data_IF_436738433144
#
_entry.id   IF_436738433144
#
_cell.length_a   1.000
_cell.length_b   1.000
_cell.length_c   1.000
_cell.angle_alpha   90.00
_cell.angle_beta   90.00
_cell.angle_gamma   90.00
#
_symmetry.space_group_name_H-M   'P 1'
#
loop_
_entity.id
_entity.type
_entity.pdbx_description
1 polymer ?
#
# COMPACT_ATOMS: atom_id res chain seq x y z
N UNK A 1 0.92 13.41 -2.86
CA UNK A 1 1.18 13.92 -3.98
C UNK A 1 0.26 13.08 -5.38
N UNK A 2 -0.49 12.30 -5.93
CA UNK A 2 -1.13 11.77 -6.76
C UNK A 2 -2.39 12.62 -7.10
N UNK A 3 -3.08 13.68 -6.19
CA UNK A 3 -4.25 14.03 -6.20
C UNK A 3 -3.73 15.29 -7.25
N UNK A 4 -3.32 16.17 -6.36
CA UNK A 4 -2.37 17.67 -7.48
C UNK A 4 -2.68 17.07 -8.69
N UNK A 5 -1.23 16.40 -9.12
CA UNK A 5 -0.94 15.83 -10.57
C UNK A 5 -2.59 15.45 -11.38
N UNK A 6 -3.47 14.92 -10.56
CA UNK A 6 -4.59 14.49 -11.78
C UNK A 6 -5.21 15.65 -11.67
N UNK A 7 -5.49 16.53 -11.10
CA UNK A 7 -6.17 17.81 -10.91
C UNK A 7 -5.33 18.82 -12.10
N UNK A 8 -3.82 18.95 -12.44
CA UNK A 8 -3.13 19.29 -13.26
C UNK A 8 -3.53 18.32 -14.90
N UNK A 9 -3.45 17.39 -14.56
CA UNK A 9 -3.69 16.56 -16.12
C UNK A 9 -5.18 16.77 -16.95
N UNK A 10 -6.04 16.82 -15.67
CA UNK A 10 -7.32 17.10 -16.22
C UNK A 10 -7.44 18.64 -16.90
N UNK A 11 -6.95 19.58 -15.97
CA UNK A 11 -6.91 21.11 -16.64
C UNK A 11 -5.95 21.11 -18.00
N UNK A 12 -4.99 20.97 -18.42
CA UNK A 12 -3.83 20.17 -19.13
C UNK A 12 -4.81 19.67 -20.66
N UNK A 13 -5.64 18.67 -20.00
CA UNK A 13 -6.81 18.48 -20.81
C UNK A 13 -7.69 19.05 -21.50
N UNK A 14 -8.46 19.73 -20.75
CA UNK A 14 -9.46 20.17 -21.25
C UNK A 14 -9.18 21.49 -22.18
N UNK A 15 -7.95 22.34 -21.37
CA UNK A 15 -7.23 23.12 -22.16
C UNK A 15 -6.91 23.07 -23.46
N UNK A 16 -6.37 21.05 -23.72
CA UNK A 16 -6.26 21.19 -25.04
C UNK A 16 -7.28 20.30 -25.59
N UNK A 17 -8.38 20.03 -25.31
CA UNK A 17 -9.72 20.18 -26.02
C UNK A 17 -10.59 20.91 -26.22
N UNK A 18 -10.12 22.30 -26.12
CA UNK A 18 -10.67 23.94 -26.40
C UNK A 18 -11.62 24.44 -25.01
N UNK A 19 -11.43 23.96 -24.00
CA UNK A 19 -12.25 24.93 -23.15
C UNK A 19 -11.35 26.29 -22.81
N UNK A 20 -12.35 27.06 -22.88
CA UNK A 20 -12.15 28.41 -22.85
C UNK A 20 -11.83 29.66 -24.64
N UNK A 21 -11.82 28.60 -25.51
CA UNK A 21 -12.10 29.04 -26.59
C UNK A 21 -13.19 29.63 -27.19
N UNK A 22 -13.78 30.95 -27.82
CA UNK A 22 -14.72 31.64 -28.18
C UNK A 22 -15.45 31.26 -29.73
N UNK A 23 -14.60 30.90 -30.34
CA UNK A 23 -14.90 30.78 -31.95
C UNK A 23 -16.03 29.74 -32.67
N UNK A 24 -16.73 30.03 -33.34
CA UNK A 24 -17.96 29.38 -33.99
C UNK A 24 -18.12 27.85 -34.62
N UNK A 25 -16.84 27.30 -33.97
CA UNK A 25 -16.74 25.85 -33.95
C UNK A 25 -17.28 25.28 -32.48
N UNK A 26 -17.09 26.03 -31.72
CA UNK A 26 -16.69 25.21 -30.16
C UNK A 26 -17.57 24.29 -29.15
N UNK A 27 -19.29 24.72 -30.08
CA UNK A 27 -20.08 23.95 -29.39
C UNK A 27 -20.34 22.20 -30.05
N UNK A 28 -19.15 22.07 -31.44
CA UNK A 28 -19.15 20.44 -31.75
C UNK A 28 -18.06 20.36 -30.97
N UNK A 29 -16.90 20.68 -30.59
CA UNK A 29 -16.04 19.93 -30.30
C UNK A 29 -16.49 19.27 -28.83
N UNK A 30 -16.74 19.86 -27.75
CA UNK A 30 -17.45 20.10 -26.41
C UNK A 30 -18.42 18.70 -26.49
N UNK A 31 -18.78 18.18 -27.73
CA UNK A 31 -19.76 16.45 -27.78
C UNK A 31 -18.95 15.32 -27.81
N UNK A 32 -17.55 15.94 -28.27
CA UNK A 32 -16.44 14.29 -28.17
C UNK A 32 -15.31 14.28 -26.56
N UNK A 33 -15.53 15.32 -26.28
CA UNK A 33 -14.13 15.92 -25.35
C UNK A 33 -14.86 14.82 -23.87
N UNK A 34 -16.16 14.66 -23.72
CA UNK A 34 -16.68 13.72 -22.46
C UNK A 34 -16.03 12.09 -22.70
N UNK A 35 -15.77 11.58 -23.45
CA UNK A 35 -15.13 10.24 -23.96
C UNK A 35 -13.64 10.61 -23.26
N UNK A 36 -12.98 11.05 -23.84
CA UNK A 36 -11.55 11.28 -23.61
C UNK A 36 -11.27 11.71 -21.78
N UNK A 37 -11.63 12.66 -21.65
CA UNK A 37 -11.96 12.65 -20.12
C UNK A 37 -12.33 11.43 -19.08
N UNK A 38 -13.48 11.18 -19.54
CA UNK A 38 -13.59 9.78 -18.79
C UNK A 38 -12.43 8.65 -19.20
N UNK A 39 -11.59 8.68 -20.21
CA UNK A 39 -10.49 7.94 -20.29
C UNK A 39 -9.50 8.43 -19.17
N UNK A 40 -9.61 9.43 -19.75
CA UNK A 40 -8.47 9.71 -18.15
C UNK A 40 -8.15 9.79 -16.93
N UNK A 41 -9.65 9.66 -16.08
CA UNK A 41 -10.20 9.34 -15.23
C UNK A 41 -9.84 8.25 -15.03
N UNK A 42 -10.35 7.16 -15.76
CA UNK A 42 -9.78 5.76 -15.54
C UNK A 42 -8.51 5.33 -15.82
N UNK A 43 -7.55 6.13 -16.64
CA UNK A 43 -6.66 5.73 -16.24
C UNK A 43 -5.69 6.33 -15.08
N UNK A 44 -6.23 7.40 -14.19
CA UNK A 44 -5.87 8.10 -13.69
C UNK A 44 -6.51 7.13 -11.87
N UNK A 45 -7.50 6.87 -12.14
CA UNK A 45 -7.88 5.61 -11.11
C UNK A 45 -7.07 4.46 -10.87
N UNK A 46 -6.96 4.03 -12.29
CA UNK A 46 -6.09 2.57 -12.04
C UNK A 46 -4.60 2.49 -11.81
N UNK A 47 -3.81 3.97 -11.70
CA UNK A 47 -2.68 4.78 -11.44
C UNK A 47 -2.84 4.23 -9.94
N UNK A 48 -3.55 4.91 -9.72
CA UNK A 48 -4.24 5.34 -8.25
C UNK A 48 -4.17 3.84 -7.00
N UNK A 49 -5.16 3.11 -7.74
CA UNK A 49 -5.09 1.50 -6.95
C UNK A 49 -4.00 0.62 -7.53
N UNK A 50 -3.43 0.85 -8.39
CA UNK A 50 -1.73 0.27 -8.36
C UNK A 50 -0.72 1.11 -7.06
N UNK A 51 -0.99 2.22 -7.27
CA UNK A 51 0.15 2.92 -6.21
C UNK A 51 -0.24 2.72 -4.75
N UNK A 52 -1.70 2.59 -4.60
CA UNK A 52 -2.23 2.15 -3.55
C UNK A 52 -1.74 0.99 -2.91
N UNK A 53 -1.89 -0.05 -3.99
CA UNK A 53 -1.73 -1.81 -3.68
C UNK A 53 0.24 -1.57 -3.49
N UNK A 54 1.02 -1.41 -4.34
CA UNK A 54 2.15 -1.03 -4.14
C UNK A 54 2.31 -0.79 -2.53
N UNK A 55 1.80 0.63 -2.33
CA UNK A 55 2.47 1.30 -0.71
C UNK A 55 2.19 0.42 0.03
N UNK A 56 0.85 -0.24 -0.30
CA UNK A 56 0.45 -1.44 1.02
C UNK A 56 0.82 -2.48 0.78
N UNK A 57 1.24 -3.29 0.27
CA UNK A 57 2.46 -4.74 -0.14
C UNK A 57 3.76 -4.22 0.65
N UNK A 58 4.10 -2.56 0.09
CA UNK A 58 5.44 -2.36 1.08
C UNK A 58 5.30 -2.69 2.36
N UNK A 59 4.32 -2.07 2.95
CA UNK A 59 4.08 -1.62 4.19
C UNK A 59 3.77 -3.35 4.82
N UNK A 60 3.63 -3.99 4.23
CA UNK A 60 3.71 -5.49 4.79
C UNK A 60 4.30 -6.27 4.75
N UNK A 61 5.50 -5.66 4.24
CA UNK A 61 7.16 -6.57 3.77
C UNK A 61 7.79 -5.74 4.99
N UNK A 62 7.41 -4.52 4.90
CA UNK A 62 8.50 -3.69 6.58
C UNK A 62 7.89 -4.56 7.88
N UNK A 63 6.59 -4.51 7.73
CA UNK A 63 6.39 -5.10 8.52
C UNK A 63 6.41 -6.80 9.66
N UNK A 64 7.05 -7.36 8.23
CA UNK A 64 7.40 -8.59 8.31
C UNK A 64 8.70 -8.65 8.83
N UNK A 65 9.22 -7.86 7.62
CA UNK A 65 10.59 -7.74 8.06
C UNK A 65 10.96 -7.02 9.46
N UNK A 66 10.28 -6.27 10.48
CA UNK A 66 10.21 -6.44 11.47
C UNK A 66 9.86 -7.27 12.61
N UNK A 67 8.89 -8.33 12.22
CA UNK A 67 8.74 -9.50 12.96
C UNK A 67 10.03 -10.32 13.18
N UNK A 68 10.62 -10.26 11.69
CA UNK A 68 11.49 -11.09 11.29
C UNK A 68 12.73 -10.52 12.32
N UNK A 69 13.04 -9.71 12.29
CA UNK A 69 14.52 -8.72 13.38
C UNK A 69 14.09 -9.04 14.65
N UNK A 70 13.22 -9.21 15.36
CA UNK A 70 12.55 -9.59 16.62
C UNK A 70 12.77 -10.97 16.71
N UNK A 71 12.32 -12.10 16.07
CA UNK A 71 12.34 -13.62 15.74
C UNK A 71 13.72 -13.94 15.86
N UNK A 72 14.83 -13.13 15.14
CA UNK A 72 16.06 -13.66 15.21
C UNK A 72 17.04 -13.12 16.44
N UNK A 73 16.59 -11.64 17.43
CA UNK A 73 16.93 -11.34 18.48
C UNK A 73 16.77 -12.59 19.53
N UNK A 74 14.93 -13.04 19.76
CA UNK A 74 14.23 -14.00 20.39
C UNK A 74 14.89 -15.27 20.13
N UNK A 75 15.39 -15.87 18.75
CA UNK A 75 16.19 -17.09 18.91
C UNK A 75 17.73 -17.25 19.08
N UNK A 76 18.53 -15.67 19.71
CA UNK A 76 19.54 -15.78 20.20
C UNK A 76 20.70 -15.71 18.84
N UNK A 77 19.71 -15.53 17.37
CA UNK A 77 20.65 -15.54 16.71
C UNK A 77 21.45 -14.26 16.31
N UNK A 78 22.71 -13.63 17.00
CA UNK A 78 23.40 -12.31 16.88
C UNK A 78 23.78 -12.27 15.64
N UNK A 79 24.28 -13.31 14.66
CA UNK A 79 25.41 -12.83 13.25
C UNK A 79 24.25 -12.47 12.10
N UNK A 80 23.48 -12.71 12.32
CA UNK A 80 22.39 -11.63 11.43
C UNK A 80 22.03 -10.61 11.23
N UNK A 81 22.55 -9.82 9.84
CA UNK A 81 22.21 -8.46 9.49
C UNK A 81 20.60 -8.20 9.98
N UNK A 82 20.49 -7.19 10.72
CA UNK A 82 19.30 -6.78 11.07
C UNK A 82 18.67 -5.64 9.37
N UNK A 83 17.07 -6.18 8.73
CA UNK A 83 16.51 -4.91 8.41
C UNK A 83 16.29 -3.59 8.87
N UNK A 84 16.26 -3.72 9.91
CA UNK A 84 15.45 -2.22 10.71
C UNK A 84 16.88 -1.97 11.72
N UNK A 85 17.86 -1.82 11.60
CA UNK A 85 19.06 -1.30 12.40
C UNK A 85 18.78 -0.18 13.78
N UNK A 86 17.96 0.89 12.66
CA UNK A 86 17.38 1.66 13.38
C UNK A 86 15.66 1.95 14.10
N UNK A 87 15.79 0.47 14.35
CA UNK A 87 14.45 0.22 15.40
C UNK A 87 15.01 -1.20 16.08
N UNK A 88 16.59 -1.28 16.42
CA UNK A 88 16.99 -2.34 17.23
C UNK A 88 16.48 -2.22 18.79
N UNK A 89 15.92 -1.09 19.52
CA UNK A 89 16.29 -0.85 20.90
C UNK A 89 14.18 -1.56 20.50
N UNK A 90 12.98 -1.10 19.40
CA UNK A 90 11.95 -1.64 19.87
C UNK A 90 12.13 -3.02 19.45
N UNK A 91 12.84 -3.20 18.68
CA UNK A 91 13.15 -5.06 17.84
C UNK A 91 13.32 -5.77 19.42
N UNK A 92 14.10 -5.29 20.20
CA UNK A 92 15.00 -6.04 21.18
C UNK A 92 13.86 -6.04 22.62
N UNK A 93 13.40 -5.14 22.47
CA UNK A 93 11.90 -4.92 23.43
C UNK A 93 10.46 -5.82 23.35
N UNK A 94 10.45 -5.85 21.59
CA UNK A 94 9.51 -7.28 21.36
C UNK A 94 10.09 -8.64 21.50
N UNK A 95 11.48 -8.94 21.49
CA UNK A 95 11.95 -10.15 21.81
C UNK A 95 12.11 -10.61 23.01
N UNK A 96 11.95 -9.29 23.81
CA UNK A 96 11.90 -9.83 25.32
C UNK A 96 10.85 -10.63 26.04
N UNK A 97 9.60 -10.16 25.08
CA UNK A 97 7.89 -10.51 25.95
C UNK A 97 7.48 -11.31 24.34
N UNK A 98 8.18 -11.54 23.57
CA UNK A 98 7.51 -12.55 22.38
C UNK A 98 8.54 -13.52 22.06
N UNK A 99 7.94 -14.91 22.40
CA UNK A 99 8.80 -16.74 22.05
C UNK A 99 8.89 -16.51 21.06
N UNK A 100 10.16 -17.15 20.02
CA UNK A 100 10.00 -17.04 18.30
C UNK A 100 8.72 -17.70 17.68
N UNK A 101 8.08 -18.79 18.41
CA UNK A 101 7.14 -19.17 17.58
C UNK A 101 5.97 -18.54 17.30
N UNK A 102 6.10 -17.36 18.52
CA UNK A 102 4.55 -16.18 18.22
C UNK A 102 5.29 -15.30 17.19
N UNK A 103 6.17 -15.09 16.91
CA UNK A 103 7.05 -13.94 16.04
C UNK A 103 7.11 -14.91 14.87
N UNK A 104 7.02 -15.94 14.73
CA UNK A 104 6.87 -16.84 13.31
C UNK A 104 5.30 -16.68 12.70
N UNK A 105 4.59 -16.59 13.67
CA UNK A 105 2.80 -16.54 13.45
C UNK A 105 2.55 -15.32 13.35
N UNK A 106 3.10 -14.53 13.72
CA UNK A 106 3.17 -12.86 12.93
C UNK A 106 3.85 -12.81 11.85
N UNK A 107 4.51 -13.60 11.39
CA UNK A 107 5.03 -13.32 10.04
C UNK A 107 4.22 -13.62 8.66
N UNK A 108 3.64 -15.26 9.43
CA UNK A 108 3.09 -15.64 8.33
C UNK A 108 1.85 -15.09 8.47
N UNK A 109 0.95 -14.51 9.28
CA UNK A 109 -0.41 -13.33 9.32
C UNK A 109 -0.04 -12.47 8.43
N UNK A 110 0.93 -12.14 8.20
CA UNK A 110 1.32 -10.86 7.18
C UNK A 110 1.31 -11.38 5.69
N UNK A 111 1.95 -12.47 5.56
CA UNK A 111 1.98 -13.40 4.34
C UNK A 111 1.17 -13.53 3.68
N UNK A 112 0.26 -14.02 4.67
CA UNK A 112 -1.27 -14.75 4.35
C UNK A 112 -2.10 -13.24 4.15
N UNK A 113 -1.61 -12.15 4.59
CA UNK A 113 -2.80 -11.12 3.85
C UNK A 113 -2.24 -11.01 2.80
N UNK A 114 -0.64 -10.66 2.03
CA UNK A 114 -0.13 -10.48 0.91
C UNK A 114 -1.28 -11.11 0.21
N UNK A 115 -1.05 -12.86 0.22
CA UNK A 115 -1.53 -13.80 -0.66
C UNK A 115 -2.77 -13.25 -0.71
N UNK A 116 -3.77 -13.07 0.54
CA UNK A 116 -5.09 -12.51 0.04
C UNK A 116 -5.18 -11.28 -0.83
N UNK A 117 -4.27 -10.14 -0.66
CA UNK A 117 -4.34 -9.04 -1.60
C UNK A 117 -4.08 -9.43 -3.09
N UNK A 118 -3.01 -10.28 -3.23
CA UNK A 118 -2.92 -11.03 -4.50
C UNK A 118 -3.71 -11.28 -5.50
N UNK A 119 -5.17 -12.20 -4.27
CA UNK A 119 -6.46 -12.91 -4.71
C UNK A 119 -7.50 -11.95 -5.10
N UNK A 120 -7.29 -10.47 -4.49
CA UNK A 120 -7.94 -9.48 -5.28
C UNK A 120 -9.36 -9.16 -3.68
N UNK A 121 -8.71 -9.48 -2.41
CA UNK A 121 -9.39 -9.51 -1.07
C UNK A 121 -9.42 -8.22 -1.22
N UNK A 122 -10.70 -6.98 -0.79
CA UNK A 122 -10.64 -6.24 -0.26
C UNK A 122 -9.56 -5.89 0.93
N UNK A 123 -8.61 -4.72 0.99
CA UNK A 123 -7.60 -4.62 1.51
C UNK A 123 -7.92 -4.23 3.15
N UNK A 124 -9.22 -3.86 3.41
CA UNK A 124 -9.78 -3.38 4.72
C UNK A 124 -10.22 -4.86 5.52
N UNK A 125 -9.95 -5.70 4.81
CA UNK A 125 -10.27 -7.32 5.31
C UNK A 125 -9.57 -8.03 5.80
N UNK A 126 -8.51 -7.51 4.52
CA UNK A 126 -7.51 -8.85 4.64
C UNK A 126 -6.79 -8.08 6.19
N UNK A 127 -6.19 -6.70 6.05
CA UNK A 127 -5.98 -6.36 7.24
C UNK A 127 -6.37 -6.28 8.26
N UNK A 128 -7.90 -6.34 8.44
CA UNK A 128 -8.40 -6.38 9.96
C UNK A 128 -8.35 -8.26 10.40
N UNK A 129 -7.89 -9.06 9.43
CA UNK A 129 -7.63 -10.35 9.63
C UNK A 129 -6.52 -10.77 10.24
N UNK A 130 -5.74 -10.27 9.66
CA UNK A 130 -4.20 -9.98 9.87
C UNK A 130 -3.85 -9.26 11.22
N UNK A 131 -4.54 -8.45 11.21
CA UNK A 131 -4.34 -7.61 12.91
C UNK A 131 -4.78 -8.26 14.19
N UNK A 132 -5.96 -9.50 13.79
CA UNK A 132 -6.82 -9.96 14.44
C UNK A 132 -5.89 -11.12 14.76
N UNK A 133 -4.87 -11.76 14.18
CA UNK A 133 -4.34 -12.84 13.92
C UNK A 133 -2.86 -12.47 15.15
N UNK A 134 -2.42 -10.91 14.59
CA UNK A 134 -0.93 -10.54 15.16
C UNK A 134 -1.51 -10.31 16.83
N UNK A 135 -2.43 -9.46 16.62
CA UNK A 135 -3.14 -8.91 18.18
C UNK A 135 -3.11 -10.78 19.36
N UNK A 136 -3.64 -12.07 18.78
CA UNK A 136 -3.93 -13.05 19.26
C UNK A 136 -2.27 -13.35 20.07
N UNK A 137 -1.60 -13.54 18.43
CA UNK A 137 0.17 -14.12 18.87
C UNK A 137 0.59 -13.29 19.83
N UNK A 138 0.47 -11.71 20.00
CA UNK A 138 0.82 -10.80 20.45
C UNK A 138 0.78 -10.29 22.24
N UNK A 139 -0.85 -11.78 22.21
CA UNK A 139 -1.46 -11.24 23.90
C UNK A 139 -1.12 -12.38 24.83
N UNK A 140 -0.75 -13.80 24.20
CA UNK A 140 -0.28 -14.68 24.80
C UNK A 140 0.60 -14.68 26.02
#
# INVERSE_FOLDING_TARGET
MTAGRNETETEELKTALGAGGTGKGTAATTRGTAGALKELEKRQKSRQTRASRDALDRALIDLATYFRDALLVSSGASSVTANHPDMSEKVAAMAEHVPPDRLLRCIEAVLECREALAINVKPKFAVDAMVATVGQALRG
#
